data_IF_038060026746
#
_entry.id   IF_038060026746
#
_cell.length_a   1.000
_cell.length_b   1.000
_cell.length_c   1.000
_cell.angle_alpha   90.00
_cell.angle_beta   90.00
_cell.angle_gamma   90.00
#
_symmetry.space_group_name_H-M   'P 1'
#
loop_
_entity.id
_entity.type
_entity.pdbx_description
1 polymer ?
#
# COMPACT_ATOMS: atom_id res chain seq x y z
N UNK A 1 -14.18 -62.64 -13.19
CA UNK A 1 -15.28 -62.02 -12.18
C UNK A 1 -14.47 -61.16 -11.48
N UNK A 2 -15.13 -59.88 -11.65
CA UNK A 2 -16.31 -59.02 -12.32
C UNK A 2 -16.07 -57.76 -12.23
N UNK A 3 -15.90 -56.81 -13.59
CA UNK A 3 -16.54 -55.72 -13.64
C UNK A 3 -16.20 -54.56 -12.62
N UNK A 4 -15.50 -53.31 -13.03
CA UNK A 4 -15.68 -52.06 -14.04
C UNK A 4 -16.79 -51.38 -13.66
N UNK A 5 -15.87 -49.93 -13.10
CA UNK A 5 -16.95 -48.52 -13.14
C UNK A 5 -15.50 -47.54 -13.43
N UNK A 6 -15.63 -47.47 -15.11
CA UNK A 6 -15.06 -46.27 -15.45
C UNK A 6 -16.28 -44.92 -15.27
N UNK A 7 -15.69 -43.63 -14.65
CA UNK A 7 -16.59 -42.64 -14.51
C UNK A 7 -16.34 -41.65 -15.28
N UNK A 8 -16.95 -41.39 -16.77
CA UNK A 8 -16.85 -40.73 -17.83
C UNK A 8 -17.55 -39.31 -17.24
N UNK A 9 -16.99 -37.81 -16.88
CA UNK A 9 -17.84 -36.96 -16.73
C UNK A 9 -17.47 -35.82 -18.13
N UNK A 10 -18.51 -35.38 -19.24
CA UNK A 10 -18.20 -34.91 -19.95
C UNK A 10 -17.73 -33.14 -19.72
N UNK A 11 -17.20 -32.07 -20.58
CA UNK A 11 -17.16 -30.60 -20.33
C UNK A 11 -18.34 -30.25 -20.25
N UNK A 12 -18.47 -28.93 -19.52
CA UNK A 12 -19.45 -28.33 -19.67
C UNK A 12 -18.67 -26.61 -20.81
N UNK A 13 -19.82 -26.56 -21.75
CA UNK A 13 -19.40 -25.73 -22.70
C UNK A 13 -20.08 -24.63 -21.86
N UNK A 14 -19.12 -23.44 -21.59
CA UNK A 14 -20.14 -21.81 -21.27
C UNK A 14 -20.02 -21.02 -22.67
N UNK A 15 -20.84 -20.99 -23.24
CA UNK A 15 -21.47 -19.60 -24.07
C UNK A 15 -20.99 -18.64 -23.31
N UNK A 16 -20.22 -17.99 -24.55
CA UNK A 16 -19.97 -16.30 -24.68
C UNK A 16 -21.29 -15.85 -25.40
N UNK A 17 -21.81 -15.06 -24.35
CA UNK A 17 -22.62 -13.85 -25.21
C UNK A 17 -22.10 -12.24 -25.23
N UNK A 18 -21.68 -11.64 -26.34
CA UNK A 18 -20.99 -10.80 -26.90
C UNK A 18 -22.46 -9.63 -26.91
N UNK A 19 -22.64 -8.60 -26.02
CA UNK A 19 -23.24 -7.08 -26.47
C UNK A 19 -22.55 -5.96 -27.04
N UNK A 20 -22.26 -5.87 -27.99
CA UNK A 20 -22.11 -4.73 -28.09
C UNK A 20 -23.10 -3.40 -27.94
N UNK A 21 -22.26 -2.41 -27.74
CA UNK A 21 -22.82 -0.92 -27.60
C UNK A 21 -21.94 -0.15 -28.41
N UNK A 22 -22.90 0.16 -29.61
CA UNK A 22 -22.31 1.35 -30.36
C UNK A 22 -22.77 2.25 -29.95
N UNK A 23 -21.95 3.60 -29.91
CA UNK A 23 -22.51 5.37 -30.18
C UNK A 23 -21.73 6.09 -30.46
N UNK A 24 -22.10 6.29 -31.44
CA UNK A 24 -21.85 7.15 -32.73
C UNK A 24 -22.26 8.95 -32.05
N UNK A 25 -21.90 9.71 -32.10
CA UNK A 25 -21.99 11.42 -32.57
C UNK A 25 -21.12 11.91 -32.98
N UNK A 26 -20.59 12.51 -34.35
CA UNK A 26 -21.53 13.55 -34.81
C UNK A 26 -19.91 14.76 -34.57
N UNK A 27 -19.35 15.27 -35.80
CA UNK A 27 -18.60 16.78 -35.69
C UNK A 27 -19.43 17.83 -35.99
N UNK A 28 -19.36 19.04 -35.57
CA UNK A 28 -19.83 19.64 -35.79
C UNK A 28 -18.94 21.41 -35.71
N UNK A 29 -17.93 21.52 -36.93
CA UNK A 29 -17.32 22.66 -37.22
C UNK A 29 -18.18 23.85 -37.74
N UNK A 30 -18.44 24.96 -37.41
CA UNK A 30 -19.03 26.42 -37.65
C UNK A 30 -18.14 27.16 -37.58
N UNK A 31 -17.51 27.39 -38.50
CA UNK A 31 -16.57 28.94 -38.74
C UNK A 31 -17.66 30.11 -39.58
N UNK A 32 -17.48 31.02 -39.36
CA UNK A 32 -17.90 32.57 -40.19
C UNK A 32 -17.70 33.68 -39.22
N UNK A 33 -17.91 34.40 -40.10
CA UNK A 33 -16.96 35.98 -39.48
C UNK A 33 -17.61 36.68 -39.42
N UNK A 34 -16.95 38.15 -38.43
CA UNK A 34 -17.58 39.30 -37.90
C UNK A 34 -16.49 40.36 -38.07
N UNK A 35 -16.01 40.90 -39.71
CA UNK A 35 -16.38 42.19 -40.24
C UNK A 35 -15.89 43.38 -38.63
N UNK A 36 -14.77 44.27 -38.98
CA UNK A 36 -14.22 45.22 -38.44
C UNK A 36 -15.36 46.62 -38.56
N UNK A 37 -15.50 47.42 -37.62
CA UNK A 37 -16.25 48.52 -37.82
C UNK A 37 -15.60 49.88 -36.35
N UNK A 38 -14.64 50.64 -36.88
CA UNK A 38 -14.51 51.36 -35.59
C UNK A 38 -16.23 52.50 -36.11
N UNK A 39 -16.12 52.92 -34.59
CA UNK A 39 -16.51 54.20 -34.69
C UNK A 39 -16.63 54.85 -32.99
N UNK A 40 -15.71 55.55 -32.96
CA UNK A 40 -15.51 56.27 -31.87
C UNK A 40 -16.61 57.65 -31.70
N UNK A 41 -16.84 57.54 -30.14
CA UNK A 41 -17.72 58.75 -29.57
C UNK A 41 -16.99 58.44 -28.25
N UNK A 42 -16.87 59.78 -28.02
CA UNK A 42 -16.76 60.42 -26.33
C UNK A 42 -18.23 60.54 -25.87
N UNK A 43 -18.42 60.01 -24.31
CA UNK A 43 -19.66 59.98 -23.93
C UNK A 43 -18.91 59.86 -22.68
N UNK A 44 -18.55 61.04 -21.92
CA UNK A 44 -18.51 61.32 -20.33
C UNK A 44 -18.83 60.26 -19.02
N UNK A 45 -18.13 59.28 -19.02
CA UNK A 45 -18.12 58.25 -17.92
C UNK A 45 -18.37 58.73 -16.31
N UNK A 46 -19.93 58.69 -15.93
CA UNK A 46 -19.83 58.89 -14.48
C UNK A 46 -18.87 58.05 -13.76
N UNK A 47 -18.26 58.08 -12.48
CA UNK A 47 -17.39 57.24 -12.47
C UNK A 47 -17.82 55.81 -11.48
N UNK A 48 -18.06 55.11 -12.31
CA UNK A 48 -18.51 53.35 -12.09
C UNK A 48 -17.72 53.12 -10.67
N UNK A 49 -18.44 53.05 -9.16
CA UNK A 49 -17.94 52.55 -8.72
C UNK A 49 -17.30 51.27 -8.48
N UNK A 50 -16.23 50.70 -8.20
CA UNK A 50 -15.56 49.25 -8.70
C UNK A 50 -16.28 48.26 -8.05
N UNK A 51 -17.06 47.29 -8.25
CA UNK A 51 -17.09 46.32 -7.59
C UNK A 51 -16.32 45.41 -7.13
N UNK A 52 -15.98 45.40 -5.89
CA UNK A 52 -14.70 44.39 -5.22
C UNK A 52 -15.49 43.17 -5.75
N UNK A 53 -14.11 42.42 -6.04
CA UNK A 53 -14.06 41.37 -6.82
C UNK A 53 -14.56 40.60 -5.85
N UNK A 54 -15.08 39.15 -6.32
CA UNK A 54 -15.16 38.27 -5.22
C UNK A 54 -14.57 37.73 -4.52
N UNK A 55 -14.39 37.68 -2.96
CA UNK A 55 -13.85 37.03 -2.60
C UNK A 55 -13.54 35.66 -3.09
N UNK A 56 -12.25 34.94 -3.42
CA UNK A 56 -12.23 33.16 -3.28
C UNK A 56 -12.09 32.93 -2.53
N UNK A 57 -13.47 32.25 -2.42
CA UNK A 57 -13.93 31.05 -1.17
C UNK A 57 -12.85 30.50 -0.65
N UNK A 58 -12.44 30.72 0.90
CA UNK A 58 -11.45 29.46 1.38
C UNK A 58 -11.29 28.20 0.52
N UNK A 59 -10.42 27.69 -0.01
CA UNK A 59 -10.28 26.44 -0.15
C UNK A 59 -10.12 25.91 1.06
N UNK A 60 -11.26 24.73 1.71
CA UNK A 60 -11.02 23.78 2.37
C UNK A 60 -9.04 23.46 3.31
N UNK A 61 -9.33 24.03 3.74
CA UNK A 61 -7.54 23.32 4.20
C UNK A 61 -7.68 22.55 5.39
N UNK A 62 -6.97 21.44 4.36
CA UNK A 62 -6.71 20.18 4.90
C UNK A 62 -5.97 20.25 6.18
N UNK A 63 -6.72 19.42 6.89
CA UNK A 63 -6.23 19.37 8.23
C UNK A 63 -4.76 18.88 8.65
N UNK A 64 -4.21 19.71 9.04
CA UNK A 64 -2.45 18.82 9.26
C UNK A 64 -2.72 17.77 10.11
N UNK A 65 -2.13 16.05 9.59
CA UNK A 65 -2.34 15.32 10.26
C UNK A 65 -0.94 15.10 11.07
N UNK A 66 0.22 15.24 10.59
CA UNK A 66 1.43 14.80 10.77
C UNK A 66 1.64 15.06 12.24
N UNK A 67 1.32 15.30 13.27
CA UNK A 67 1.05 15.25 14.55
C UNK A 67 0.62 14.43 15.28
N UNK A 68 -0.48 13.87 14.65
CA UNK A 68 -1.12 12.89 15.04
C UNK A 68 -0.32 11.10 14.57
N UNK A 69 -0.02 11.58 13.23
CA UNK A 69 0.68 10.69 12.57
C UNK A 69 1.68 10.10 13.54
N UNK A 70 2.41 11.08 14.19
CA UNK A 70 3.65 10.76 15.16
C UNK A 70 3.48 9.64 16.17
N UNK A 71 2.48 10.16 16.69
CA UNK A 71 1.81 9.82 18.35
C UNK A 71 1.33 8.60 17.77
N UNK A 72 0.96 8.40 16.47
CA UNK A 72 0.10 6.97 16.30
C UNK A 72 1.92 5.97 16.05
N UNK A 73 2.95 6.11 15.69
CA UNK A 73 4.34 5.29 15.82
C UNK A 73 4.62 4.53 17.13
N UNK A 74 4.19 5.20 18.37
CA UNK A 74 3.95 4.71 19.68
C UNK A 74 3.18 2.98 19.86
N UNK A 75 2.49 2.79 18.79
CA UNK A 75 1.86 1.44 18.61
C UNK A 75 2.53 0.29 17.96
N UNK A 76 3.66 0.09 18.16
CA UNK A 76 4.59 -0.74 17.72
C UNK A 76 4.71 -1.98 16.93
N UNK A 77 3.37 -2.60 17.60
CA UNK A 77 2.41 -3.85 16.82
C UNK A 77 1.43 -3.90 16.22
N UNK A 78 1.20 -2.08 15.38
CA UNK A 78 0.03 -2.09 14.56
C UNK A 78 0.63 -1.26 13.08
N UNK A 79 0.18 -1.23 12.34
CA UNK A 79 -0.02 -0.61 10.90
C UNK A 79 -1.35 0.07 10.82
N UNK A 80 -1.02 1.47 11.09
CA UNK A 80 -2.42 2.94 11.40
C UNK A 80 -1.67 3.68 10.25
N UNK A 81 -3.09 3.91 9.95
CA UNK A 81 -3.24 4.77 8.49
C UNK A 81 -4.26 6.08 8.92
N UNK A 82 -3.81 7.07 8.77
CA UNK A 82 -4.65 8.35 9.07
C UNK A 82 -5.21 8.84 7.29
N UNK A 83 -5.83 8.65 7.25
CA UNK A 83 -6.87 9.63 6.59
C UNK A 83 -8.51 10.41 6.44
N UNK A 84 -7.93 11.62 5.45
CA UNK A 84 -9.72 12.20 5.84
C UNK A 84 -10.62 11.36 4.63
N UNK A 85 -12.17 11.22 5.62
CA UNK A 85 -12.80 10.23 4.63
C UNK A 85 -13.65 11.26 3.83
N UNK A 86 -14.69 10.87 2.98
CA UNK A 86 -15.18 11.27 1.89
C UNK A 86 -16.14 12.34 2.45
N UNK A 87 -16.71 11.98 3.97
CA UNK A 87 -17.21 13.13 4.63
C UNK A 87 -16.79 13.91 5.64
N UNK A 88 -15.10 14.19 5.11
CA UNK A 88 -14.52 15.45 5.82
C UNK A 88 -14.19 14.87 7.33
N UNK A 89 -14.76 13.60 7.82
CA UNK A 89 -14.13 12.99 9.08
C UNK A 89 -12.78 12.63 9.01
N UNK A 90 -12.28 12.58 9.94
CA UNK A 90 -11.23 12.11 10.37
C UNK A 90 -11.15 10.65 10.54
N UNK A 91 -10.49 9.73 9.97
CA UNK A 91 -10.48 8.01 10.44
C UNK A 91 -9.20 7.80 10.45
N UNK A 92 -9.10 6.67 11.38
CA UNK A 92 -7.65 5.89 11.70
C UNK A 92 -8.48 4.53 11.23
N UNK A 93 -7.49 3.53 10.45
CA UNK A 93 -7.83 2.35 9.91
C UNK A 93 -6.86 1.83 9.93
N UNK A 94 -6.28 0.35 10.08
CA UNK A 94 -5.10 -0.50 10.35
C UNK A 94 -5.93 -1.55 11.20
N UNK A 95 -4.50 -2.17 11.04
CA UNK A 95 -4.59 -3.36 11.91
C UNK A 95 -3.66 -3.53 12.81
N UNK A 96 -3.66 -4.58 13.59
CA UNK A 96 -3.30 -4.48 15.22
C UNK A 96 -2.96 -5.43 15.50
N UNK A 97 -1.73 -6.45 15.32
CA UNK A 97 -1.36 -8.03 16.34
C UNK A 97 -1.01 -7.72 17.68
N UNK A 98 -1.24 -6.43 18.49
CA UNK A 98 -1.37 -5.96 20.15
C UNK A 98 -2.75 -5.64 20.55
N UNK A 99 -2.29 -5.64 22.13
CA UNK A 99 -3.17 -5.38 22.55
C UNK A 99 -4.13 -3.94 22.13
N UNK A 100 -3.73 -2.98 20.79
CA UNK A 100 -4.17 -1.86 20.45
C UNK A 100 -5.85 -1.91 20.50
N UNK A 101 -6.45 -1.07 21.57
CA UNK A 101 -7.64 -0.91 21.42
C UNK A 101 -8.35 0.55 20.38
N UNK A 102 -9.06 0.11 20.13
CA UNK A 102 -9.91 1.28 19.26
C UNK A 102 -10.27 2.80 20.09
N UNK A 103 -10.70 2.40 21.21
CA UNK A 103 -11.43 3.33 22.10
C UNK A 103 -10.19 4.31 22.49
N UNK A 104 -8.70 3.91 22.71
CA UNK A 104 -8.10 4.20 23.25
C UNK A 104 -7.06 5.18 22.06
N UNK A 105 -7.17 4.53 21.12
CA UNK A 105 -6.86 5.41 19.79
C UNK A 105 -7.63 6.58 19.76
N UNK A 106 -9.16 6.20 19.74
CA UNK A 106 -9.80 7.38 19.31
C UNK A 106 -9.94 8.39 20.70
N UNK A 107 -9.40 7.93 21.69
CA UNK A 107 -9.22 8.92 22.80
C UNK A 107 -7.62 10.20 22.39
N UNK A 108 -6.37 9.11 21.82
CA UNK A 108 -5.40 9.49 21.19
C UNK A 108 -6.05 11.13 20.41
N UNK A 109 -6.64 10.62 19.58
CA UNK A 109 -7.00 11.16 18.15
C UNK A 109 -7.77 12.84 18.91
N UNK A 110 -8.19 12.64 20.45
CA UNK A 110 -9.05 14.39 20.46
C UNK A 110 -8.12 14.96 20.55
N UNK A 111 -6.96 14.53 21.32
CA UNK A 111 -5.89 15.42 21.76
C UNK A 111 -5.14 16.20 20.52
N UNK A 112 -6.20 15.63 19.57
CA UNK A 112 -5.13 16.42 17.86
C UNK A 112 -6.09 16.89 17.58
N UNK A 113 -7.48 16.28 17.41
CA UNK A 113 -8.62 16.84 16.73
C UNK A 113 -9.56 17.96 17.44
N UNK A 114 -9.57 18.88 17.10
CA UNK A 114 -10.78 20.14 17.47
C UNK A 114 -11.91 20.09 17.24
N UNK A 115 -12.68 19.69 18.47
CA UNK A 115 -14.35 19.14 18.03
C UNK A 115 -15.14 18.25 17.28
N UNK A 116 -14.08 17.47 16.92
CA UNK A 116 -13.98 16.37 16.26
C UNK A 116 -13.70 14.64 16.51
N UNK A 117 -14.28 13.76 16.18
CA UNK A 117 -13.79 12.73 16.66
C UNK A 117 -13.41 12.12 15.74
N UNK A 118 -12.26 10.74 15.74
CA UNK A 118 -11.97 10.65 14.53
C UNK A 118 -12.72 9.07 14.45
N UNK A 119 -12.88 8.61 13.11
CA UNK A 119 -13.37 7.25 13.66
C UNK A 119 -12.22 6.25 13.67
N UNK A 120 -12.66 4.89 13.94
CA UNK A 120 -11.84 4.16 14.10
C UNK A 120 -12.11 3.02 13.52
N UNK A 121 -11.45 2.30 12.81
CA UNK A 121 -11.67 0.59 12.17
C UNK A 121 -10.20 0.02 12.33
N UNK A 122 -9.97 -0.73 13.31
CA UNK A 122 -8.66 -1.36 13.26
C UNK A 122 -9.61 -2.95 13.62
N UNK A 123 -8.32 -3.77 12.69
CA UNK A 123 -8.57 -5.03 12.89
C UNK A 123 -7.46 -5.63 13.75
N UNK A 124 -7.67 -7.01 14.08
CA UNK A 124 -6.91 -7.59 14.97
C UNK A 124 -6.31 -8.68 14.15
N UNK A 125 -5.20 -9.11 14.25
CA UNK A 125 -4.22 -10.14 13.68
C UNK A 125 -4.00 -11.18 15.03
N UNK A 126 -3.23 -11.86 14.44
CA UNK A 126 -2.50 -13.03 15.11
C UNK A 126 -1.21 -12.45 16.42
N UNK A 127 -1.46 -12.28 17.14
CA UNK A 127 0.42 -11.80 18.19
C UNK A 127 1.39 -12.35 17.76
N UNK A 128 1.47 -13.62 16.64
CA UNK A 128 2.44 -13.43 16.44
C UNK A 128 2.83 -12.97 15.48
N UNK A 129 1.95 -11.99 14.89
CA UNK A 129 2.81 -11.33 13.72
C UNK A 129 3.32 -9.53 14.92
N UNK A 130 3.14 -9.80 15.44
CA UNK A 130 4.13 -8.30 16.77
C UNK A 130 5.60 -7.99 16.09
N UNK A 131 6.09 -9.37 16.91
CA UNK A 131 7.43 -9.51 17.11
C UNK A 131 8.42 -8.55 16.02
N UNK A 132 7.87 -9.10 14.19
CA UNK A 132 8.48 -8.89 13.36
C UNK A 132 8.32 -6.85 12.91
N UNK A 133 7.30 -6.77 13.15
CA UNK A 133 7.10 -5.35 13.30
C UNK A 133 7.58 -4.56 14.50
N UNK A 134 7.80 -4.91 15.73
CA UNK A 134 8.46 -4.31 16.71
C UNK A 134 10.17 -4.13 16.39
N UNK A 135 10.59 -5.60 15.41
CA UNK A 135 11.65 -5.77 15.29
C UNK A 135 12.58 -4.82 14.65
N UNK A 136 11.91 -3.83 13.66
CA UNK A 136 11.80 -3.07 12.33
C UNK A 136 11.24 -1.63 12.83
N UNK A 137 10.80 -1.50 14.11
CA UNK A 137 10.13 -0.21 14.81
C UNK A 137 11.19 1.24 14.03
N UNK A 138 12.57 0.46 14.47
CA UNK A 138 13.02 2.05 14.65
C UNK A 138 13.60 1.77 13.10
N UNK A 139 13.70 1.36 11.97
CA UNK A 139 13.85 2.07 10.54
C UNK A 139 12.50 2.27 9.88
N UNK A 140 11.51 1.68 10.19
CA UNK A 140 10.14 2.18 9.97
C UNK A 140 10.08 3.52 10.55
N UNK A 141 10.49 3.94 11.61
CA UNK A 141 10.83 5.20 11.84
C UNK A 141 11.72 6.03 11.02
N UNK A 142 12.69 5.82 10.47
CA UNK A 142 13.63 6.58 9.69
C UNK A 142 13.05 6.63 8.44
N UNK A 143 12.32 5.43 7.75
CA UNK A 143 11.70 5.33 7.04
C UNK A 143 10.32 6.27 6.46
N UNK A 144 9.64 6.58 7.82
CA UNK A 144 8.44 7.61 8.09
C UNK A 144 8.95 9.20 7.60
N UNK A 145 10.38 9.43 8.16
CA UNK A 145 10.78 11.50 8.07
C UNK A 145 11.31 11.06 7.04
N UNK A 146 11.60 10.40 5.50
CA UNK A 146 12.61 10.44 4.77
C UNK A 146 11.69 10.97 3.41
N UNK A 147 11.67 12.10 2.52
CA UNK A 147 11.19 12.71 1.31
C UNK A 147 10.54 11.60 0.09
N UNK A 148 11.27 10.23 0.05
CA UNK A 148 11.08 9.21 -0.62
C UNK A 148 11.61 7.97 0.02
N UNK A 149 9.92 7.58 0.42
CA UNK A 149 9.91 7.02 1.45
C UNK A 149 9.94 5.35 0.37
N UNK A 150 10.55 4.65 1.16
CA UNK A 150 10.65 3.28 1.04
C UNK A 150 9.15 2.47 1.26
N UNK A 151 8.18 2.03 0.45
CA UNK A 151 6.82 1.73 -0.02
C UNK A 151 6.33 0.58 -0.62
N UNK A 152 5.34 -0.09 -0.10
CA UNK A 152 4.85 -1.76 -0.86
C UNK A 152 3.79 -0.72 -1.82
N UNK A 153 3.07 -1.27 -2.98
CA UNK A 153 1.98 -1.09 -3.63
C UNK A 153 1.83 -2.02 -3.73
N UNK A 154 0.03 -2.34 -3.55
CA UNK A 154 -1.28 -3.40 -4.25
C UNK A 154 -1.20 -2.18 -5.22
N UNK A 155 -2.24 -3.34 -6.31
CA UNK A 155 -2.71 -2.46 -7.50
C UNK A 155 -3.96 -2.36 -7.53
N UNK A 156 -4.71 -3.02 -6.33
CA UNK A 156 -6.26 -2.66 -5.61
C UNK A 156 -6.07 -1.74 -4.44
N UNK A 157 -6.76 -0.28 -4.96
CA UNK A 157 -6.69 0.59 -3.13
C UNK A 157 -7.52 -0.05 -2.25
N UNK A 158 -8.37 -0.82 -2.75
CA UNK A 158 -9.68 -1.49 -1.65
C UNK A 158 -9.59 -2.11 -0.78
N UNK A 159 -8.12 -2.97 -0.54
CA UNK A 159 -7.25 -3.75 0.82
C UNK A 159 -6.94 -4.70 0.12
N UNK A 160 -6.06 -4.71 1.35
CA UNK A 160 -5.08 -6.33 1.12
C UNK A 160 -5.78 -7.62 0.76
N UNK A 161 -6.70 -8.23 0.30
CA UNK A 161 -7.14 -9.05 0.60
C UNK A 161 -7.17 -9.85 -1.02
N UNK A 162 -6.70 -11.22 -0.21
CA UNK A 162 -6.27 -12.32 -1.82
C UNK A 162 -6.83 -13.40 -1.30
N UNK A 163 -7.15 -13.86 -2.75
CA UNK A 163 -8.24 -15.21 -2.52
C UNK A 163 -7.34 -16.43 -3.20
N UNK A 164 -7.78 -17.61 -2.24
CA UNK A 164 -6.89 -18.46 -2.78
C UNK A 164 -6.78 -18.33 -4.86
N UNK A 165 -5.49 -18.88 -4.90
CA UNK A 165 -5.02 -19.03 -6.13
C UNK A 165 -4.66 -17.69 -6.63
N UNK A 166 -4.48 -16.63 -6.13
CA UNK A 166 -4.57 -15.59 -6.50
C UNK A 166 -3.36 -15.26 -6.39
N UNK A 167 -2.48 -14.58 -7.55
CA UNK A 167 -0.99 -14.36 -8.00
C UNK A 167 -0.85 -13.42 -6.73
N UNK A 168 0.33 -13.36 -5.53
CA UNK A 168 1.04 -12.37 -5.09
C UNK A 168 1.64 -11.39 -5.85
N UNK A 169 1.44 -10.46 -6.26
CA UNK A 169 1.91 -9.42 -6.92
C UNK A 169 1.62 -8.10 -5.98
N UNK A 170 2.88 -7.11 -6.44
CA UNK A 170 2.94 -5.91 -5.68
C UNK A 170 4.23 -5.23 -5.94
N UNK A 171 4.18 -3.72 -5.52
CA UNK A 171 5.33 -3.14 -6.40
C UNK A 171 6.12 -2.76 -5.53
N UNK A 172 7.41 -2.72 -5.11
CA UNK A 172 8.06 -1.58 -4.08
C UNK A 172 8.67 -0.52 -4.50
N UNK A 173 8.20 0.25 -3.93
CA UNK A 173 9.01 1.55 -4.90
C UNK A 173 10.55 1.81 -3.71
N UNK A 174 11.42 1.66 -4.34
CA UNK A 174 12.88 1.70 -4.03
C UNK A 174 13.13 3.36 -2.80
N UNK A 175 14.18 3.75 -1.84
CA UNK A 175 14.18 4.58 -1.21
C UNK A 175 14.90 5.60 -1.98
N UNK A 176 15.51 7.16 -1.61
CA UNK A 176 16.09 7.94 -2.58
C UNK A 176 17.94 7.15 -2.46
N UNK A 177 18.28 5.76 -2.31
CA UNK A 177 19.33 5.30 -1.99
C UNK A 177 19.50 4.10 -2.91
N UNK A 178 20.62 3.85 -3.99
CA UNK A 178 20.65 2.41 -4.48
C UNK A 178 20.76 1.36 -3.24
N UNK A 179 19.97 0.81 -3.14
CA UNK A 179 19.75 -0.71 -2.19
C UNK A 179 19.58 -2.23 -2.38
N UNK A 180 20.01 -2.59 -1.41
CA UNK A 180 19.89 -3.89 -1.23
C UNK A 180 18.49 -4.47 -0.90
N UNK A 181 17.38 -5.25 -1.18
CA UNK A 181 16.16 -5.27 -0.74
C UNK A 181 15.88 -7.07 0.03
N UNK A 182 15.56 -6.52 1.07
CA UNK A 182 14.87 -7.77 1.70
C UNK A 182 14.02 -7.83 1.82
N UNK A 183 12.94 -8.82 1.42
CA UNK A 183 11.62 -8.74 1.05
C UNK A 183 10.71 -10.54 2.08
N UNK A 184 10.65 -10.28 3.18
CA UNK A 184 9.80 -11.50 3.89
C UNK A 184 8.11 -11.42 4.19
N UNK A 185 7.85 -12.25 3.61
CA UNK A 185 6.35 -12.43 3.91
C UNK A 185 6.18 -13.84 4.97
N UNK A 186 5.58 -13.04 5.95
CA UNK A 186 5.14 -13.84 7.38
C UNK A 186 3.84 -14.53 6.97
N UNK A 187 4.11 -15.41 7.21
CA UNK A 187 2.62 -16.45 7.31
C UNK A 187 1.48 -16.91 8.63
N UNK A 188 0.54 -16.92 8.07
CA UNK A 188 -0.46 -17.25 9.43
C UNK A 188 -0.66 -17.87 10.62
N UNK A 189 0.35 -19.26 9.99
CA UNK A 189 1.06 -20.43 10.35
C UNK A 189 2.65 -20.46 11.16
N UNK A 190 3.03 -19.11 11.20
CA UNK A 190 4.37 -19.26 11.92
C UNK A 190 5.69 -19.46 10.98
N UNK A 191 5.93 -19.61 9.83
CA UNK A 191 6.36 -19.29 8.69
C UNK A 191 7.10 -18.01 8.09
N UNK A 192 8.23 -18.09 7.57
CA UNK A 192 8.64 -16.68 6.83
C UNK A 192 9.28 -17.18 5.43
N UNK A 193 8.34 -16.57 4.70
CA UNK A 193 8.82 -16.89 2.87
C UNK A 193 9.92 -15.81 2.83
N UNK A 194 10.91 -15.69 1.90
CA UNK A 194 11.81 -14.87 1.54
C UNK A 194 11.76 -14.72 -0.17
N UNK A 195 10.86 -13.72 -0.15
CA UNK A 195 10.37 -13.17 -1.70
C UNK A 195 11.92 -12.88 -2.17
N UNK A 196 12.74 -12.22 -1.54
CA UNK A 196 13.48 -11.50 -2.23
C UNK A 196 14.87 -10.90 -0.75
N UNK A 197 16.36 -11.35 -0.99
CA UNK A 197 16.76 -12.35 -2.21
C UNK A 197 16.19 -13.79 -1.49
N UNK A 198 16.21 -14.37 -2.87
CA UNK A 198 15.46 -16.05 -2.69
C UNK A 198 16.58 -17.27 -3.20
N UNK A 199 16.87 -18.32 -3.68
CA UNK A 199 17.48 -18.95 -4.19
C UNK A 199 17.60 -19.45 -5.60
N UNK A 200 16.34 -18.70 -6.16
CA UNK A 200 16.02 -18.66 -7.33
C UNK A 200 16.39 -16.68 -8.37
N UNK A 201 16.15 -15.99 -7.28
CA UNK A 201 16.09 -14.81 -7.52
C UNK A 201 17.54 -14.21 -6.49
N UNK A 202 18.34 -13.94 -6.69
CA UNK A 202 19.86 -14.41 -5.74
C UNK A 202 19.81 -12.44 -5.12
N UNK A 203 19.66 -11.66 -6.19
CA UNK A 203 19.68 -10.32 -6.65
C UNK A 203 18.70 -10.06 -5.78
N UNK A 204 18.78 -9.31 -5.06
CA UNK A 204 17.79 -7.88 -4.09
C UNK A 204 18.14 -6.60 -4.78
N UNK A 205 19.05 -6.05 -5.27
CA UNK A 205 19.54 -4.76 -5.86
C UNK A 205 18.44 -3.62 -6.75
N UNK A 206 18.33 -2.85 -6.26
CA UNK A 206 17.55 -1.90 -6.83
C UNK A 206 18.45 -0.19 -7.05
N UNK A 207 18.13 0.29 -7.82
CA UNK A 207 18.43 1.81 -8.06
C UNK A 207 17.80 2.97 -7.39
N UNK A 208 17.97 3.93 -6.90
CA UNK A 208 17.12 4.77 -6.43
C UNK A 208 15.98 5.20 -7.17
N UNK A 209 14.92 5.07 -6.02
CA UNK A 209 13.60 5.51 -6.12
C UNK A 209 13.26 3.97 -7.57
N UNK A 210 13.89 3.63 -8.06
CA UNK A 210 13.19 2.30 -8.69
C UNK A 210 11.79 1.46 -8.27
N UNK A 211 11.05 1.04 -9.41
CA UNK A 211 9.74 0.50 -8.94
C UNK A 211 10.31 -1.30 -9.55
N UNK A 212 10.29 -1.96 -7.89
CA UNK A 212 10.24 -3.56 -7.87
C UNK A 212 8.99 -4.25 -7.91
N UNK A 213 8.84 -4.82 -9.12
CA UNK A 213 7.60 -5.94 -9.09
C UNK A 213 8.10 -6.96 -8.78
N UNK A 214 7.28 -7.71 -7.42
CA UNK A 214 7.21 -9.26 -7.45
C UNK A 214 6.23 -9.52 -7.83
N UNK A 215 6.38 -11.60 -7.94
CA UNK A 215 4.59 -11.91 -8.26
C UNK A 215 4.30 -12.04 -9.78
N UNK A 216 5.04 -11.28 -10.33
CA UNK A 216 4.25 -11.24 -11.89
C UNK A 216 4.52 -12.80 -12.71
N UNK A 217 3.58 -13.04 -13.25
CA UNK A 217 3.80 -14.49 -14.17
C UNK A 217 4.05 -14.12 -14.89
N UNK A 218 5.55 -14.74 -16.11
CA UNK A 218 5.73 -14.63 -17.44
C UNK A 218 6.41 -13.30 -17.22
N UNK A 219 6.81 -12.89 -16.50
CA UNK A 219 8.07 -11.51 -16.58
C UNK A 219 9.45 -12.05 -16.27
N UNK A 220 9.36 -13.53 -16.11
CA UNK A 220 10.78 -14.07 -15.70
C UNK A 220 11.37 -13.98 -14.29
N UNK A 221 9.97 -13.47 -13.50
CA UNK A 221 10.54 -13.29 -12.03
C UNK A 221 9.48 -14.54 -11.62
N UNK A 222 10.24 -14.73 -10.19
CA UNK A 222 9.66 -15.19 -9.04
C UNK A 222 8.27 -15.15 -9.13
N UNK A 223 7.18 -15.83 -9.03
CA UNK A 223 5.81 -15.92 -8.44
C UNK A 223 5.30 -16.76 -7.18
N UNK A 224 4.16 -16.41 -6.58
CA UNK A 224 3.88 -16.73 -5.99
C UNK A 224 2.26 -16.97 -6.09
N UNK A 225 1.42 -17.81 -5.67
CA UNK A 225 0.59 -17.84 -5.31
C UNK A 225 -0.39 -18.24 -3.95
N UNK A 226 -1.44 -17.59 -3.53
CA UNK A 226 -2.00 -17.72 -2.86
C UNK A 226 -2.66 -18.91 -2.16
N UNK A 227 -2.32 -19.57 -0.82
CA UNK A 227 -3.18 -21.15 -0.74
C UNK A 227 -3.25 -20.61 0.77
N UNK A 228 -4.33 -22.37 1.38
CA UNK A 228 -4.07 -22.00 2.48
C UNK A 228 -2.66 -22.02 3.65
N UNK A 229 -2.55 -22.02 5.03
CA UNK A 229 -3.42 -21.74 5.74
C UNK A 229 -3.98 -20.23 5.28
N UNK A 230 -4.88 -19.58 5.83
CA UNK A 230 -5.61 -18.39 5.29
C UNK A 230 -5.93 -17.59 6.98
N UNK A 231 -5.90 -16.31 6.25
CA UNK A 231 -5.74 -15.28 7.32
C UNK A 231 -4.99 -14.14 7.45
N UNK A 232 -4.59 -13.17 8.62
CA UNK A 232 -3.58 -12.06 8.34
C UNK A 232 -2.29 -12.38 7.69
N UNK A 233 -1.56 -11.68 7.36
CA UNK A 233 0.17 -12.32 6.98
C UNK A 233 0.83 -10.93 6.43
N UNK A 234 1.84 -10.93 6.67
CA UNK A 234 2.57 -9.60 6.92
C UNK A 234 3.81 -9.81 5.97
N UNK A 235 3.39 -8.29 4.84
CA UNK A 235 5.40 -8.65 3.91
C UNK A 235 5.49 -7.54 4.59
N UNK A 236 6.87 -7.74 5.06
CA UNK A 236 8.23 -7.27 5.61
C UNK A 236 9.44 -6.32 4.19
N UNK A 237 9.47 -5.24 3.97
CA UNK A 237 10.65 -5.05 3.55
C UNK A 237 11.30 -4.01 4.24
N UNK A 238 12.79 -4.52 3.89
CA UNK A 238 14.13 -3.55 4.43
C UNK A 238 14.83 -3.09 3.45
N UNK A 239 15.29 -1.94 3.18
CA UNK A 239 16.20 -1.46 2.26
C UNK A 239 17.29 -1.22 2.88
N UNK A 240 18.50 -1.70 2.57
CA UNK A 240 20.13 -1.86 3.13
C UNK A 240 20.87 -1.17 2.16
N UNK A 241 21.57 -0.22 1.97
CA UNK A 241 23.00 -0.50 1.38
C UNK A 241 23.75 -1.29 0.90
N UNK A 242 23.90 -2.52 2.13
CA UNK A 242 24.47 -3.72 1.76
C UNK A 242 23.53 -4.71 2.18
N UNK A 243 24.03 -6.00 1.50
CA UNK A 243 23.38 -7.20 1.89
C UNK A 243 23.05 -7.35 3.02
N UNK A 244 21.78 -7.92 3.96
CA UNK A 244 21.58 -8.14 5.09
C UNK A 244 22.16 -9.42 5.29
N UNK A 245 22.51 -10.44 4.63
CA UNK A 245 22.81 -11.66 4.71
C UNK A 245 23.75 -11.74 3.81
N UNK A 246 24.85 -12.71 4.32
CA UNK A 246 25.88 -13.07 3.77
C UNK A 246 25.65 -14.24 2.32
N UNK A 247 24.79 -14.74 2.25
CA UNK A 247 23.80 -15.77 1.61
C UNK A 247 22.53 -15.63 1.54
N UNK A 248 21.67 -15.82 0.74
CA UNK A 248 20.18 -16.13 0.62
C UNK A 248 19.74 -16.79 1.30
N UNK A 249 18.74 -16.60 2.33
CA UNK A 249 17.98 -17.55 3.20
C UNK A 249 17.21 -19.34 2.51
N UNK A 250 17.33 -19.50 2.86
CA UNK A 250 16.01 -20.65 2.27
C UNK A 250 15.11 -20.11 1.48
N UNK A 251 14.30 -20.81 0.77
CA UNK A 251 12.94 -19.86 0.11
C UNK A 251 11.89 -19.98 1.66
N UNK A 252 11.81 -20.94 2.37
CA UNK A 252 11.06 -20.87 3.53
C UNK A 252 11.62 -21.25 5.16
N UNK A 253 11.70 -20.77 5.82
CA UNK A 253 11.92 -21.43 7.35
C UNK A 253 11.00 -20.65 8.29
N UNK A 254 11.28 -21.54 9.43
CA UNK A 254 10.54 -20.58 10.83
C UNK A 254 10.53 -19.54 11.52
N UNK A 255 9.71 -18.73 11.77
CA UNK A 255 9.74 -17.85 12.47
C UNK A 255 10.79 -17.26 13.25
N UNK A 256 10.43 -18.68 14.09
CA UNK A 256 11.47 -18.59 15.13
C UNK A 256 13.39 -18.88 15.20
N UNK A 257 13.36 -19.63 14.03
CA UNK A 257 14.81 -19.52 13.49
C UNK A 257 14.97 -18.25 12.80
N UNK A 258 14.08 -17.32 11.97
CA UNK A 258 14.84 -16.46 11.13
C UNK A 258 14.65 -14.94 11.93
N UNK A 259 13.52 -14.78 13.48
CA UNK A 259 13.58 -13.15 14.05
C UNK A 259 15.14 -12.89 14.56
N UNK A 260 15.89 -13.78 15.36
CA UNK A 260 16.82 -13.97 16.01
C UNK A 260 18.53 -13.46 14.83
N UNK A 261 18.35 -13.78 13.18
CA UNK A 261 19.50 -13.82 12.58
C UNK A 261 18.52 -12.54 11.87
N UNK A 262 17.56 -12.45 11.52
CA UNK A 262 17.34 -10.60 11.08
C UNK A 262 17.78 -9.95 12.30
N UNK A 263 17.35 -9.92 13.55
CA UNK A 263 18.21 -8.82 14.72
C UNK A 263 19.26 -8.99 14.00
N UNK A 264 20.08 -10.05 14.34
CA UNK A 264 21.80 -9.69 14.36
C UNK A 264 22.37 -8.80 12.87
N UNK A 265 21.37 -9.07 11.94
CA UNK A 265 21.33 -8.18 10.34
C UNK A 265 21.39 -7.19 11.28
N UNK A 266 20.16 -6.54 11.36
CA UNK A 266 19.57 -5.35 11.69
C UNK A 266 20.62 -4.39 13.04
N UNK A 267 21.38 -5.37 14.23
CA UNK A 267 21.75 -4.45 14.36
C UNK A 267 23.20 -4.19 14.15
N UNK A 268 23.41 -5.08 13.09
CA UNK A 268 24.79 -4.70 12.20
C UNK A 268 24.58 -3.82 10.88
N UNK A 269 23.20 -3.12 10.57
CA UNK A 269 22.87 -2.68 9.56
C UNK A 269 23.53 -1.31 9.08
N UNK A 270 23.66 -0.49 7.85
CA UNK A 270 24.26 0.26 7.73
C UNK A 270 22.85 1.54 8.35
N UNK A 271 23.67 2.72 8.93
CA UNK A 271 22.33 3.95 9.02
C UNK A 271 21.52 4.43 8.18
N UNK A 272 21.58 4.29 6.90
CA UNK A 272 20.67 4.91 5.79
C UNK A 272 19.69 3.31 5.40
N UNK A 273 19.69 2.46 6.38
CA UNK A 273 18.77 0.78 6.28
C UNK A 273 17.53 1.69 6.71
N UNK A 274 16.51 1.37 6.11
CA UNK A 274 14.86 1.66 6.01
C UNK A 274 14.01 0.64 5.87
N UNK A 275 13.02 0.70 6.40
CA UNK A 275 11.96 -0.87 6.81
C UNK A 275 10.30 -0.14 6.72
N UNK A 276 9.91 -1.24 5.91
CA UNK A 276 8.25 -0.54 5.86
C UNK A 276 7.50 -2.33 5.86
N UNK A 277 6.25 -2.13 6.55
CA UNK A 277 5.37 -3.52 6.30
C UNK A 277 4.10 -3.41 5.26
N UNK A 278 3.78 -4.01 5.35
CA UNK A 278 1.79 -4.11 5.03
C UNK A 278 1.23 -5.21 5.35
N UNK A 279 0.21 -5.25 5.97
CA UNK A 279 -0.65 -6.21 6.24
C UNK A 279 -1.60 -6.66 4.87
N UNK A 280 -1.93 -8.06 4.47
CA UNK A 280 -2.81 -8.73 3.73
C UNK A 280 -3.42 -9.80 4.33
N UNK A 281 -4.32 -9.85 3.87
CA UNK A 281 -5.44 -11.04 4.22
C UNK A 281 -5.76 -11.99 2.97
N UNK A 282 -5.84 -12.96 3.33
CA UNK A 282 -5.91 -14.29 2.49
C UNK A 282 -6.88 -14.98 2.88
N UNK A 283 -7.86 -15.44 2.53
CA UNK A 283 -8.90 -16.22 2.08
C UNK A 283 -9.24 -17.20 1.27
N UNK A 284 -9.97 -18.23 1.76
CA UNK A 284 -10.79 -18.88 0.80
C UNK A 284 -11.80 -18.09 -0.27
N UNK A 285 -12.09 -18.83 -1.62
CA UNK A 285 -12.82 -18.05 -2.63
C UNK A 285 -14.35 -17.38 -2.07
#
# INVERSE_FOLDING_TARGET
MNDAFALTFAPTTWRHRCAAALLAAVIGASVWPVHASNSSTDGETAPAQALTAPDDAPIPAVPDLSALRTALTEFHCAELEVAVGKDQRIAISGLTAGDTDPDSLALLAQDFLTGQRAAVEIERVSPALCEPLTLIGPFRASNAGSAASLSIRFKEAAGTSFVDGQDLMFDIVAPDFPAHLQVDYFTSDGDVIHLLPNPLEISGRVESGAVRRLGERGAGGRFWSVGPPYGHELIVVVASPAPLFAAPRPEAEAVASYLPALKQALDSAAPATVATARFLKTRAP
#
